data_IF_099935300158
#
_entry.id   IF_099935300158
#
_cell.length_a   1.000
_cell.length_b   1.000
_cell.length_c   1.000
_cell.angle_alpha   90.00
_cell.angle_beta   90.00
_cell.angle_gamma   90.00
#
_symmetry.space_group_name_H-M   'P 1'
#
loop_
_entity.id
_entity.type
_entity.pdbx_description
1 polymer ?
#
# COMPACT_ATOMS: atom_id res chain seq x y z
N UNK A 1 3.41 -7.19 -0.67
CA UNK A 1 4.21 -6.37 -0.64
C UNK A 1 3.04 -5.16 -1.21
N UNK A 2 3.22 -3.86 -0.88
CA UNK A 2 1.76 -2.90 -1.40
C UNK A 2 2.91 -2.16 -2.34
N UNK A 3 2.83 -1.48 -2.96
CA UNK A 3 3.32 -0.41 -4.13
C UNK A 3 1.81 0.49 -4.94
N UNK A 4 2.61 1.56 -5.77
CA UNK A 4 1.35 2.33 -6.13
C UNK A 4 0.70 1.77 -7.01
N UNK A 5 1.91 1.33 -8.32
CA UNK A 5 1.31 0.69 -9.23
C UNK A 5 0.59 -0.70 -9.07
N UNK A 6 0.69 -1.29 -8.03
CA UNK A 6 0.03 -2.22 -7.69
C UNK A 6 -1.72 -2.02 -7.38
N UNK A 7 -1.67 -0.88 -6.67
CA UNK A 7 -3.20 -0.25 -6.15
C UNK A 7 -3.62 -0.14 -7.15
N UNK A 8 -2.88 0.59 -8.16
CA UNK A 8 -3.49 1.58 -9.46
C UNK A 8 -4.00 0.55 -10.20
N UNK A 9 -3.81 -0.54 -10.44
CA UNK A 9 -4.19 -1.75 -11.52
C UNK A 9 -5.31 -2.07 -10.36
N UNK A 10 -5.25 -2.99 -9.55
CA UNK A 10 -6.36 -4.02 -8.66
C UNK A 10 -7.86 -2.71 -8.67
N UNK A 11 -7.63 -1.60 -8.00
CA UNK A 11 -8.21 -0.53 -7.52
C UNK A 11 -8.74 0.36 -8.94
N UNK A 12 -8.36 0.50 -9.93
CA UNK A 12 -8.42 1.05 -11.42
C UNK A 12 -8.61 2.35 -10.75
N UNK A 13 -7.46 3.38 -10.36
CA UNK A 13 -7.85 4.19 -10.12
C UNK A 13 -6.47 4.95 -10.53
N UNK A 14 -6.08 6.11 -10.56
CA UNK A 14 -4.77 7.12 -10.82
C UNK A 14 -3.52 7.32 -9.87
N UNK A 15 -2.46 7.01 -10.24
CA UNK A 15 -1.45 7.07 -9.54
C UNK A 15 -1.29 7.88 -8.36
N UNK A 16 -1.32 9.23 -8.37
CA UNK A 16 -1.48 10.23 -7.49
C UNK A 16 -2.13 9.72 -6.60
N UNK A 17 -3.09 8.51 -6.72
CA UNK A 17 -3.99 8.39 -5.57
C UNK A 17 -4.02 7.17 -4.81
N UNK A 18 -3.18 5.90 -5.82
CA UNK A 18 -2.83 5.14 -5.02
C UNK A 18 -1.59 5.35 -4.25
N UNK A 19 -0.53 6.37 -4.36
CA UNK A 19 0.39 6.64 -3.76
C UNK A 19 0.04 7.46 -2.14
N UNK A 20 -0.95 7.75 -2.23
CA UNK A 20 -1.54 8.56 -1.06
C UNK A 20 -2.27 7.53 -0.36
N UNK A 21 -2.92 6.31 -1.23
CA UNK A 21 -3.73 5.23 -0.15
C UNK A 21 -2.68 4.37 0.61
N UNK A 22 -1.24 4.57 -0.15
CA UNK A 22 0.18 3.92 0.41
C UNK A 22 0.27 4.63 1.77
N UNK A 23 0.08 6.05 1.97
CA UNK A 23 0.70 6.81 2.90
C UNK A 23 -0.17 7.04 3.48
N UNK A 24 -1.77 6.95 3.67
CA UNK A 24 -2.55 6.31 4.68
C UNK A 24 -2.66 4.83 5.26
N UNK A 25 -2.19 3.65 4.69
CA UNK A 25 -1.88 2.70 4.99
C UNK A 25 -0.60 2.56 6.24
N UNK A 26 0.26 3.54 5.83
CA UNK A 26 1.83 3.31 6.61
C UNK A 26 1.26 4.06 7.96
N UNK A 27 0.61 5.48 7.39
CA UNK A 27 0.06 6.09 9.39
C UNK A 27 -1.14 5.15 10.01
N UNK A 28 -1.60 4.32 9.67
CA UNK A 28 -2.06 3.07 10.15
C UNK A 28 -1.65 2.36 10.53
N UNK A 29 -0.38 1.57 10.23
CA UNK A 29 0.67 0.58 11.00
C UNK A 29 -0.13 -0.63 9.80
N UNK A 30 -0.47 -0.45 8.65
CA UNK A 30 -0.91 -1.50 7.87
C UNK A 30 0.64 -1.75 6.76
N UNK A 31 0.97 -0.91 6.29
CA UNK A 31 2.50 -0.85 5.28
C UNK A 31 3.66 -0.03 5.86
N UNK A 32 4.78 -0.83 5.99
CA UNK A 32 5.83 -0.48 6.14
C UNK A 32 6.22 0.63 6.00
N UNK A 33 7.47 1.56 6.11
CA UNK A 33 8.11 2.62 5.60
C UNK A 33 8.19 2.45 4.16
N UNK A 34 8.01 3.65 3.53
CA UNK A 34 8.81 3.73 1.85
C UNK A 34 9.82 4.17 2.28
N UNK A 35 10.98 2.63 1.36
CA UNK A 35 12.36 2.48 0.97
C UNK A 35 12.41 3.14 -0.77
N UNK A 36 12.30 3.95 -0.88
CA UNK A 36 12.57 4.81 -2.47
C UNK A 36 11.62 3.94 -3.34
N UNK A 37 12.22 3.43 -4.73
CA UNK A 37 11.02 2.80 -5.40
C UNK A 37 10.87 1.00 -5.11
N UNK A 38 11.10 0.87 -3.85
CA UNK A 38 11.06 -0.41 -3.39
C UNK A 38 9.51 -0.79 -2.81
N UNK A 39 8.87 -1.82 -3.38
CA UNK A 39 7.62 -2.28 -2.62
C UNK A 39 7.62 -1.89 -1.29
N UNK A 40 6.55 -1.37 -0.69
CA UNK A 40 6.45 -1.59 1.26
C UNK A 40 6.26 -3.06 1.44
N UNK A 41 6.65 -3.43 2.26
CA UNK A 41 6.14 -4.42 3.11
C UNK A 41 4.92 -4.52 4.11
N UNK A 42 4.01 -5.41 4.12
CA UNK A 42 2.29 -5.60 4.01
C UNK A 42 2.60 -5.80 5.73
N UNK A 43 2.47 -5.48 6.97
CA UNK A 43 1.81 -6.43 8.17
C UNK A 43 0.91 -7.10 8.46
N UNK A 44 -0.09 -6.76 7.70
CA UNK A 44 -1.72 -7.14 7.79
C UNK A 44 -1.53 -8.49 7.00
N UNK A 45 -1.99 -10.31 6.88
CA UNK A 45 -1.98 -11.06 5.86
C UNK A 45 -3.35 -11.08 5.71
N UNK A 46 -4.34 -11.75 5.15
CA UNK A 46 -5.37 -11.70 4.86
C UNK A 46 -6.64 -12.52 6.31
N UNK A 47 -6.04 -13.31 6.98
CA UNK A 47 -5.99 -14.03 7.86
C UNK A 47 -6.34 -13.03 9.27
N UNK A 48 -5.56 -11.86 9.17
CA UNK A 48 -6.03 -10.52 10.54
C UNK A 48 -7.56 -10.03 10.14
N UNK A 49 -8.02 -10.36 9.33
CA UNK A 49 -9.06 -9.64 8.16
C UNK A 49 -10.38 -10.20 8.70
N UNK A 50 -10.68 -11.03 9.72
CA UNK A 50 -11.34 -12.50 9.65
C UNK A 50 -12.12 -12.37 11.04
#
# INVERSE_FOLDING_TARGET
>A
VASASNLQRKMRIGYARAARLLDVMEQRGVVGPADGAKPREVFLSPEDLV
#
